data_IF_518553134743
#
_entry.id   IF_518553134743
#
_cell.length_a   1.000
_cell.length_b   1.000
_cell.length_c   1.000
_cell.angle_alpha   90.00
_cell.angle_beta   90.00
_cell.angle_gamma   90.00
#
_symmetry.space_group_name_H-M   'P 1'
#
loop_
_entity.id
_entity.type
_entity.pdbx_description
1 polymer ?
#
# COMPACT_ATOMS: atom_id res chain seq x y z
N UNK A 1 -7.28 19.95 -2.72
CA UNK A 1 -6.19 20.76 -2.99
C UNK A 1 -5.15 19.59 -2.32
N UNK A 2 -4.99 18.75 -3.30
CA UNK A 2 -3.64 18.04 -3.11
C UNK A 2 -2.56 17.92 -2.96
N UNK A 3 -1.66 18.18 -1.49
CA UNK A 3 -0.54 18.75 -1.52
C UNK A 3 0.88 18.39 -2.37
N UNK A 4 0.98 18.96 -3.58
CA UNK A 4 2.45 18.42 -3.81
C UNK A 4 3.36 17.52 -3.59
N UNK A 5 3.55 17.82 -2.12
CA UNK A 5 4.33 16.82 -1.82
C UNK A 5 3.86 15.62 -1.60
N UNK A 6 2.42 14.73 -1.79
CA UNK A 6 2.12 13.51 -1.91
C UNK A 6 2.56 12.80 -2.61
N UNK A 7 2.33 13.59 -3.82
CA UNK A 7 2.32 12.77 -5.31
C UNK A 7 4.02 12.82 -5.42
N UNK A 8 5.17 13.27 -4.27
CA UNK A 8 6.59 12.17 -4.83
C UNK A 8 6.88 11.53 -3.81
N UNK A 9 5.99 11.15 -3.15
CA UNK A 9 6.21 10.37 -2.01
C UNK A 9 5.77 8.75 -2.25
N UNK A 10 7.20 7.46 -1.88
CA UNK A 10 6.33 6.24 -2.37
C UNK A 10 6.62 5.44 -0.89
N UNK A 11 5.43 4.66 -0.98
CA UNK A 11 5.27 3.82 0.35
C UNK A 11 5.65 2.40 0.14
N UNK A 12 6.71 1.68 0.95
CA UNK A 12 7.36 0.58 0.26
C UNK A 12 7.14 -0.56 1.21
N UNK A 13 6.40 -1.06 1.21
CA UNK A 13 6.71 -2.70 2.10
C UNK A 13 6.89 -3.62 1.95
N UNK A 14 8.36 -4.11 2.64
CA UNK A 14 9.01 -5.21 2.46
C UNK A 14 8.89 -6.54 3.37
N UNK A 15 8.41 -7.20 2.56
CA UNK A 15 8.36 -8.62 3.07
C UNK A 15 7.10 -8.84 3.27
N UNK A 16 6.25 -8.16 3.22
CA UNK A 16 4.64 -8.57 3.63
C UNK A 16 3.97 -9.49 3.46
N UNK A 17 3.36 -10.26 4.56
CA UNK A 17 2.99 -11.64 4.62
C UNK A 17 1.58 -11.79 4.54
N UNK A 18 0.99 -10.45 5.78
CA UNK A 18 -0.86 -10.86 5.42
C UNK A 18 -1.39 -10.01 4.63
N UNK A 19 -2.29 -10.09 3.58
CA UNK A 19 -3.44 -9.42 2.77
C UNK A 19 -3.81 -8.47 3.06
N UNK A 20 -4.45 -8.64 4.59
CA UNK A 20 -4.96 -7.29 4.84
C UNK A 20 -3.98 -6.48 5.53
N UNK A 21 -3.03 -6.59 5.71
CA UNK A 21 -1.85 -5.43 5.98
C UNK A 21 -1.94 -4.71 4.79
N UNK A 22 -1.47 -5.02 3.73
CA UNK A 22 -1.30 -4.69 2.40
C UNK A 22 -2.63 -4.19 1.95
N UNK A 23 -3.82 -4.24 2.15
CA UNK A 23 -5.04 -3.71 1.84
C UNK A 23 -5.11 -2.50 2.93
N UNK A 24 -4.88 -2.54 3.94
CA UNK A 24 -4.77 -1.36 4.73
C UNK A 24 -3.90 -0.14 5.22
N UNK A 25 -3.00 -0.97 4.19
CA UNK A 25 -1.92 0.58 3.97
C UNK A 25 -2.37 0.82 2.91
N UNK A 26 -3.05 0.24 1.58
CA UNK A 26 -3.49 0.64 0.55
C UNK A 26 -4.04 2.22 0.83
N UNK A 27 -5.79 1.31 1.78
CA UNK A 27 -6.29 2.28 2.48
C UNK A 27 -6.35 3.52 2.68
N UNK A 28 -5.12 3.39 3.78
CA UNK A 28 -4.76 4.73 4.23
C UNK A 28 -3.67 5.82 3.75
N UNK A 29 -3.01 5.34 2.60
CA UNK A 29 -2.55 5.84 1.51
C UNK A 29 -3.83 6.73 0.78
N UNK A 30 -4.90 6.06 0.93
CA UNK A 30 -5.81 6.90 -0.04
C UNK A 30 -6.78 7.88 0.71
N UNK A 31 -6.92 7.83 2.10
CA UNK A 31 -7.02 8.69 3.07
C UNK A 31 -6.41 9.68 3.15
N UNK A 32 -5.25 9.76 3.15
CA UNK A 32 -4.39 10.75 3.15
C UNK A 32 -3.28 11.51 1.84
N UNK A 33 -4.02 11.03 0.53
CA UNK A 33 -3.63 11.35 -0.56
C UNK A 33 -2.48 11.07 -1.23
N UNK A 34 -1.99 9.58 -0.85
CA UNK A 34 -1.00 8.93 -1.61
C UNK A 34 -1.08 7.75 -2.74
N UNK A 35 -0.67 8.09 -3.58
CA UNK A 35 -1.03 7.12 -4.63
C UNK A 35 0.40 6.49 -4.84
N UNK A 36 1.13 6.30 -4.71
CA UNK A 36 2.92 5.24 -5.10
C UNK A 36 3.13 4.07 -4.18
N UNK A 37 2.36 3.02 -4.28
CA UNK A 37 2.90 2.00 -3.40
C UNK A 37 3.84 1.13 -4.54
N UNK A 38 4.43 0.43 -3.57
CA UNK A 38 5.71 -0.85 -3.90
C UNK A 38 5.85 -1.67 -2.96
N UNK A 39 6.09 -3.11 -3.52
CA UNK A 39 5.64 -4.36 -2.46
C UNK A 39 7.25 -4.80 -3.25
N UNK A 40 8.04 -5.09 -2.13
CA UNK A 40 9.69 -5.91 -2.37
C UNK A 40 9.49 -7.50 -1.22
N UNK A 41 9.90 -8.38 -2.18
CA UNK A 41 9.80 -9.88 -1.73
C UNK A 41 8.03 -9.86 -0.67
N UNK A 42 7.14 -10.04 -1.53
CA UNK A 42 6.09 -10.16 -0.75
C UNK A 42 5.58 -11.64 -0.99
N UNK A 43 5.37 -12.05 0.23
CA UNK A 43 5.02 -13.49 0.24
C UNK A 43 3.54 -13.49 -0.86
N UNK A 44 3.75 -14.64 -1.32
CA UNK A 44 2.99 -14.59 -2.98
C UNK A 44 1.84 -14.87 -3.05
N UNK A 45 1.31 -15.41 -2.02
CA UNK A 45 0.01 -15.82 -1.09
C UNK A 45 -0.60 -14.48 -0.55
N UNK A 46 0.23 -13.78 0.01
CA UNK A 46 -0.17 -12.35 0.42
C UNK A 46 -0.18 -11.05 -0.47
N UNK A 47 0.71 -11.61 -1.56
CA UNK A 47 0.25 -10.33 -2.87
C UNK A 47 -0.90 -10.63 -3.54
N UNK A 48 -0.81 -12.14 -3.77
CA UNK A 48 -2.13 -11.99 -4.78
C UNK A 48 -3.65 -12.35 -3.70
N UNK A 49 -3.54 -12.63 -2.67
CA UNK A 49 -4.87 -12.12 -2.00
C UNK A 49 -5.01 -10.66 -1.32
N UNK A 50 -4.33 -9.96 -1.92
CA UNK A 50 -4.02 -8.16 -1.15
C UNK A 50 -5.35 -8.08 -1.93
N UNK A 51 -6.73 -7.53 -0.56
CA UNK A 51 -7.63 -6.43 -1.52
C UNK A 51 -7.72 -5.55 -0.43
N UNK A 52 -8.31 -4.49 -0.81
CA UNK A 52 -8.39 -3.06 0.04
C UNK A 52 -9.66 -3.98 1.14
N UNK A 53 -9.01 -3.72 2.44
CA UNK A 53 -9.59 -3.89 3.30
C UNK A 53 -11.10 -3.06 4.05
N UNK A 54 -12.18 -3.03 3.26
CA UNK A 54 -13.75 -2.70 3.65
C UNK A 54 -13.29 -1.02 3.03
#
# INVERSE_FOLDING_TARGET
MELEGQANVRVVLVRPRNPLNIGAAARAMTNFGFRRMRLVAPYELAFREARSAV
#
